data_IF_997813798810
#
_entry.id   IF_997813798810
#
_cell.length_a   1.000
_cell.length_b   1.000
_cell.length_c   1.000
_cell.angle_alpha   90.00
_cell.angle_beta   90.00
_cell.angle_gamma   90.00
#
_symmetry.space_group_name_H-M   'P 1'
#
loop_
_entity.id
_entity.type
_entity.pdbx_description
1 polymer ?
#
# COMPACT_ATOMS: atom_id res chain seq x y z
N UNK A 1 -16.80 9.33 8.86
CA UNK A 1 -16.14 8.47 7.43
C UNK A 1 -15.64 9.60 7.03
N UNK A 2 -16.89 10.61 6.16
CA UNK A 2 -16.75 11.15 5.50
C UNK A 2 -15.52 12.08 5.07
N UNK A 3 -15.74 13.41 6.42
CA UNK A 3 -14.81 13.91 6.09
C UNK A 3 -12.71 13.55 6.10
N UNK A 4 -13.10 12.45 6.66
CA UNK A 4 -11.42 11.29 6.91
C UNK A 4 -10.91 11.27 5.91
N UNK A 5 -11.92 10.19 5.12
CA UNK A 5 -11.48 9.79 3.58
C UNK A 5 -11.77 10.63 3.07
N UNK A 6 -12.09 11.67 3.01
CA UNK A 6 -12.43 13.14 1.76
C UNK A 6 -10.93 13.87 2.34
N UNK A 7 -10.40 14.25 3.73
CA UNK A 7 -9.20 15.11 3.20
C UNK A 7 -8.04 14.05 3.36
N UNK A 8 -8.17 12.56 3.39
CA UNK A 8 -7.10 12.29 3.57
C UNK A 8 -6.98 11.80 1.79
N UNK A 9 -7.86 11.67 0.91
CA UNK A 9 -7.95 11.65 -0.77
C UNK A 9 -7.66 13.01 -1.15
N UNK A 10 -7.64 14.17 -0.76
CA UNK A 10 -7.57 15.57 -0.97
C UNK A 10 -5.89 15.67 -0.65
N UNK A 11 -5.17 15.22 0.34
CA UNK A 11 -4.10 15.28 0.51
C UNK A 11 -2.98 14.23 -0.78
N UNK A 12 -3.92 13.13 -0.65
CA UNK A 12 -3.32 11.87 -1.98
C UNK A 12 -3.61 12.99 -3.59
N UNK A 13 -4.54 13.55 -3.88
CA UNK A 13 -4.83 13.82 -5.09
C UNK A 13 -4.33 15.00 -5.63
N UNK A 14 -3.84 16.19 -4.90
CA UNK A 14 -3.42 17.22 -4.81
C UNK A 14 -2.00 17.93 -4.26
N UNK A 15 -1.47 17.13 -3.10
CA UNK A 15 -0.87 17.32 -2.30
C UNK A 15 0.75 17.05 -3.57
N UNK A 16 1.86 18.04 -3.70
CA UNK A 16 2.85 17.82 -4.67
C UNK A 16 3.72 16.86 -3.69
N UNK A 17 3.63 16.51 -2.35
CA UNK A 17 4.23 15.49 -1.33
C UNK A 17 3.77 14.55 -1.70
N UNK A 18 2.74 14.05 -1.57
CA UNK A 18 2.34 12.86 -1.98
C UNK A 18 2.89 12.56 -3.62
N UNK A 19 3.33 13.52 -4.37
CA UNK A 19 3.89 12.72 -5.55
C UNK A 19 5.27 12.51 -5.50
N UNK A 20 5.93 13.24 -4.45
CA UNK A 20 7.08 13.71 -4.36
C UNK A 20 7.78 12.02 -4.09
N UNK A 21 6.65 11.30 -2.26
CA UNK A 21 7.09 10.04 -1.58
C UNK A 21 6.96 8.89 -2.42
N UNK A 22 5.75 9.22 -3.44
CA UNK A 22 5.79 8.41 -4.40
C UNK A 22 6.93 8.23 -5.43
N UNK A 23 7.35 9.08 -5.63
CA UNK A 23 8.16 9.08 -6.85
C UNK A 23 10.01 9.15 -5.86
N UNK A 24 9.66 9.25 -4.86
CA UNK A 24 11.13 9.05 -3.70
C UNK A 24 11.42 7.46 -3.51
N UNK A 25 9.91 6.72 -3.08
CA UNK A 25 10.08 5.40 -3.42
C UNK A 25 10.99 4.42 -4.52
N UNK A 26 10.00 4.86 -5.32
CA UNK A 26 10.51 4.35 -7.02
C UNK A 26 11.79 4.67 -7.14
N UNK A 27 12.05 5.78 -7.13
CA UNK A 27 13.89 6.24 -6.81
C UNK A 27 14.79 4.98 -6.15
N UNK A 28 14.51 4.80 -5.09
CA UNK A 28 15.10 4.17 -4.16
C UNK A 28 14.86 2.78 -4.82
N UNK A 29 13.73 2.36 -5.36
CA UNK A 29 13.27 0.49 -5.69
C UNK A 29 14.46 0.73 -6.81
N UNK A 30 14.16 1.96 -8.05
CA UNK A 30 15.27 1.90 -9.65
C UNK A 30 16.84 1.58 -8.65
N UNK A 31 17.25 2.43 -7.90
CA UNK A 31 18.56 2.17 -7.41
C UNK A 31 18.86 0.83 -6.78
N UNK A 32 17.82 -0.22 -6.43
CA UNK A 32 18.16 -1.64 -5.46
C UNK A 32 18.33 -2.26 -6.49
N UNK A 33 17.31 -2.10 -8.01
CA UNK A 33 17.40 -3.08 -8.70
C UNK A 33 18.84 -2.72 -9.77
N UNK A 34 19.12 -1.65 -9.90
CA UNK A 34 20.05 -1.56 -10.66
C UNK A 34 21.69 -1.82 -10.21
N UNK A 35 21.47 -1.97 -8.76
CA UNK A 35 22.74 -2.23 -7.76
C UNK A 35 22.83 -4.00 -8.06
N UNK A 36 21.54 -4.58 -7.36
CA UNK A 36 21.63 -5.93 -8.06
C UNK A 36 21.26 -6.55 -9.15
N UNK A 37 21.15 -5.68 -10.20
CA UNK A 37 21.57 -6.28 -11.49
C UNK A 37 22.86 -6.14 -12.21
N UNK A 38 23.66 -5.11 -11.58
CA UNK A 38 24.96 -4.70 -12.26
C UNK A 38 25.95 -6.01 -12.14
N UNK A 39 25.59 -7.17 -12.18
CA UNK A 39 26.57 -8.41 -12.39
C UNK A 39 25.36 -9.03 -12.91
N UNK A 40 25.88 -10.22 -13.90
CA UNK A 40 24.51 -11.72 -13.95
C UNK A 40 24.80 -12.30 -12.60
N UNK A 41 23.74 -13.05 -12.35
CA UNK A 41 23.44 -13.92 -11.54
C UNK A 41 24.60 -15.21 -11.44
N UNK A 42 24.88 -15.78 -10.82
CA UNK A 42 25.74 -17.03 -10.95
C UNK A 42 24.78 -18.02 -11.72
N UNK A 43 25.78 -19.00 -12.10
CA UNK A 43 25.34 -20.02 -12.82
C UNK A 43 23.75 -21.17 -12.27
N UNK A 44 23.00 -21.12 -12.66
CA UNK A 44 21.82 -21.66 -11.68
C UNK A 44 20.81 -21.41 -10.22
N UNK A 45 21.62 -19.85 -10.26
CA UNK A 45 20.89 -19.26 -9.63
C UNK A 45 19.56 -18.60 -9.79
N UNK A 46 17.88 -18.76 -8.89
CA UNK A 46 16.65 -18.22 -9.68
C UNK A 46 16.72 -17.21 -9.88
N UNK A 47 16.40 -16.77 -10.87
CA UNK A 47 16.23 -15.39 -11.66
C UNK A 47 15.53 -14.14 -10.41
N UNK A 48 15.85 -12.74 -10.49
CA UNK A 48 15.65 -11.93 -9.24
C UNK A 48 13.81 -11.54 -10.30
N UNK A 49 12.77 -11.56 -9.18
CA UNK A 49 11.54 -10.83 -9.17
C UNK A 49 11.87 -10.00 -8.15
N UNK A 50 10.75 -9.00 -8.60
CA UNK A 50 10.17 -8.17 -8.04
C UNK A 50 8.62 -8.33 -7.66
N UNK A 51 7.81 -8.26 -6.14
CA UNK A 51 6.58 -8.36 -6.06
C UNK A 51 6.27 -7.27 -5.64
N UNK A 52 5.10 -6.24 -6.36
CA UNK A 52 4.53 -5.40 -6.00
C UNK A 52 2.80 -6.12 -5.68
N UNK A 53 2.01 -4.91 -4.75
CA UNK A 53 0.60 -4.31 -4.27
C UNK A 53 0.02 -4.00 -5.79
N UNK A 54 -1.03 -3.52 -5.86
CA UNK A 54 -1.42 -2.96 -6.88
C UNK A 54 -2.33 -1.51 -6.64
N UNK A 55 -3.50 -1.69 -5.04
CA UNK A 55 -4.04 -0.32 -4.65
C UNK A 55 -3.39 0.39 -4.40
N UNK A 56 -3.10 1.70 -4.32
CA UNK A 56 -2.54 2.98 -3.73
C UNK A 56 -0.91 2.02 -3.41
N UNK A 57 -0.36 1.58 -4.51
CA UNK A 57 0.83 1.32 -4.82
C UNK A 57 1.04 1.19 -6.04
N UNK A 58 0.50 0.77 -7.05
CA UNK A 58 0.64 1.70 -8.79
C UNK A 58 -0.56 1.99 -8.93
N UNK A 59 -1.98 1.85 -8.72
CA UNK A 59 -2.81 2.24 -9.03
C UNK A 59 -3.49 3.55 -8.38
N UNK A 60 -4.15 4.42 -8.78
CA UNK A 60 -4.73 5.14 -7.44
C UNK A 60 -5.85 4.85 -7.77
N UNK A 61 -6.36 4.59 -6.06
CA UNK A 61 -8.43 4.21 -6.34
C UNK A 61 -8.73 5.70 -5.76
N UNK A 62 -8.10 6.37 -5.16
CA UNK A 62 -8.97 7.87 -4.40
C UNK A 62 -10.11 8.47 -5.18
N UNK A 63 -10.81 8.08 -6.51
CA UNK A 63 -11.41 8.64 -7.10
C UNK A 63 -12.57 7.84 -6.34
N UNK A 64 -12.88 6.74 -6.07
CA UNK A 64 -13.47 5.49 -5.58
C UNK A 64 -13.67 6.01 -4.19
N UNK A 65 -13.12 6.45 -3.73
CA UNK A 65 -13.32 7.07 -1.92
C UNK A 65 -13.99 8.25 -1.97
N UNK A 66 -13.67 9.32 -2.66
CA UNK A 66 -14.11 9.95 -2.75
C UNK A 66 -15.70 10.11 -3.22
N UNK A 67 -15.57 9.16 -4.37
CA UNK A 67 -17.40 9.16 -4.45
C UNK A 67 -18.38 8.35 -4.00
N UNK A 68 -17.97 7.63 -2.92
CA UNK A 68 -18.71 6.65 -1.71
C UNK A 68 -18.52 8.00 -0.84
N UNK A 69 -17.61 8.56 -0.25
CA UNK A 69 -17.52 9.54 0.94
C UNK A 69 -18.70 10.92 0.18
N UNK A 70 -18.81 11.45 -0.74
CA UNK A 70 -19.54 12.55 -1.35
C UNK A 70 -21.36 11.64 -1.40
N UNK A 71 -21.71 10.86 -1.37
CA UNK A 71 -22.55 10.21 -0.89
C UNK A 71 -22.96 10.01 0.46
N UNK A 72 -22.21 10.00 0.97
CA UNK A 72 -22.39 9.19 2.54
C UNK A 72 -22.19 7.74 2.38
N UNK A 73 -21.58 6.60 1.76
CA UNK A 73 -21.37 5.57 1.51
C UNK A 73 -20.21 5.20 1.92
N UNK A 74 -19.62 3.95 2.39
CA UNK A 74 -18.85 3.33 2.46
C UNK A 74 -18.27 2.16 1.71
N UNK A 75 -16.81 1.79 1.75
CA UNK A 75 -16.99 0.39 1.38
C UNK A 75 -17.67 -0.70 1.20
N UNK A 76 -18.08 -1.12 0.06
CA UNK A 76 -18.59 -2.40 0.04
C UNK A 76 -17.87 -3.46 -0.88
N UNK A 77 -17.53 -4.75 -0.89
CA UNK A 77 -17.17 -5.62 -1.74
C UNK A 77 -18.02 -5.01 -3.36
N UNK A 78 -19.32 -4.92 -3.66
CA UNK A 78 -19.95 -5.03 -4.98
C UNK A 78 -19.88 -3.34 -5.12
N UNK A 79 -19.26 -2.19 -4.31
CA UNK A 79 -19.26 -0.79 -4.86
C UNK A 79 -17.64 -0.98 -5.34
N UNK A 80 -16.77 -1.80 -4.87
CA UNK A 80 -15.59 -1.53 -4.88
C UNK A 80 -15.05 -2.87 -6.50
N UNK A 81 -16.08 -3.76 -6.66
CA UNK A 81 -15.95 -4.33 -7.70
C UNK A 81 -16.34 -3.95 -8.88
N UNK A 82 -17.45 -2.72 -9.13
CA UNK A 82 -17.68 -1.88 -9.87
C UNK A 82 -16.63 -0.91 -10.28
N UNK A 83 -16.20 -0.67 -9.52
CA UNK A 83 -14.80 0.50 -9.64
C UNK A 83 -14.15 -0.06 -10.22
N UNK A 84 -13.45 -1.79 -9.76
CA UNK A 84 -12.58 -1.97 -10.88
C UNK A 84 -12.83 -2.39 -11.92
N UNK A 85 -13.83 -3.06 -12.53
CA UNK A 85 -14.92 -2.76 -13.76
C UNK A 85 -14.59 -1.67 -14.48
N UNK A 86 -14.27 -0.30 -13.97
CA UNK A 86 -14.51 0.37 -14.93
C UNK A 86 -12.66 0.71 -15.48
N UNK A 87 -11.79 0.24 -14.96
CA UNK A 87 -10.61 0.22 -15.18
C UNK A 87 -9.67 1.58 -15.73
N UNK A 88 -10.45 2.21 -14.76
CA UNK A 88 -10.23 3.68 -14.96
C UNK A 88 -9.17 4.68 -14.05
N UNK A 89 -8.79 3.56 -12.23
CA UNK A 89 -7.42 3.98 -11.95
C UNK A 89 -6.29 4.70 -12.47
N UNK A 90 -6.04 5.76 -12.02
CA UNK A 90 -4.69 6.49 -12.66
C UNK A 90 -3.63 5.79 -12.24
N UNK A 91 -2.22 6.37 -12.46
CA UNK A 91 -1.10 5.40 -12.21
C UNK A 91 -0.30 6.23 -10.97
N UNK A 92 0.44 5.61 -9.59
CA UNK A 92 1.02 6.80 -9.02
C UNK A 92 2.47 7.11 -9.71
N UNK A 93 2.95 8.16 -9.32
CA UNK A 93 4.04 8.93 -10.24
C UNK A 93 5.17 7.79 -10.18
N UNK A 94 6.13 8.01 -11.06
CA UNK A 94 7.32 7.06 -10.81
C UNK A 94 7.24 5.57 -11.28
N UNK A 95 6.02 4.91 -11.23
CA UNK A 95 5.71 3.30 -11.17
C UNK A 95 6.04 3.00 -11.95
N UNK A 96 5.23 3.41 -13.27
CA UNK A 96 5.65 3.19 -14.87
C UNK A 96 7.25 2.41 -15.00
N UNK A 97 7.63 3.74 -15.24
CA UNK A 97 9.19 4.27 -15.06
C UNK A 97 9.79 2.90 -14.98
N UNK A 98 9.44 2.87 -12.86
CA UNK A 98 10.48 1.92 -12.07
C UNK A 98 10.53 0.25 -13.20
N UNK A 99 9.29 -0.07 -13.20
CA UNK A 99 8.35 -1.18 -13.75
C UNK A 99 9.22 -1.86 -14.85
N UNK A 100 9.61 -0.77 -15.96
CA UNK A 100 9.81 -0.37 -17.35
C UNK A 100 11.23 -0.75 -17.17
N UNK A 101 11.77 0.02 -16.27
CA UNK A 101 13.60 -0.53 -15.86
C UNK A 101 13.70 -1.71 -15.16
N UNK A 102 12.87 -2.31 -14.81
CA UNK A 102 13.00 -3.49 -13.76
C UNK A 102 13.10 -4.91 -14.81
N UNK A 103 11.56 -4.38 -15.91
CA UNK A 103 11.86 -5.34 -16.92
C UNK A 103 12.86 -5.49 -17.93
N UNK A 104 13.85 -3.89 -18.11
CA UNK A 104 14.46 -4.03 -19.27
C UNK A 104 15.93 -4.53 -18.66
N UNK A 105 15.98 -4.77 -17.22
CA UNK A 105 17.01 -5.43 -16.45
C UNK A 105 16.61 -6.80 -16.13
N UNK A 106 15.79 -7.77 -16.41
CA UNK A 106 15.46 -8.54 -16.32
C UNK A 106 15.12 -9.25 -15.53
N UNK A 107 14.25 -8.56 -14.73
CA UNK A 107 13.64 -8.74 -13.49
C UNK A 107 12.47 -9.10 -13.73
N UNK A 108 12.00 -10.07 -13.05
CA UNK A 108 10.42 -10.21 -13.09
C UNK A 108 9.49 -9.74 -12.60
N UNK A 109 8.28 -9.42 -12.77
CA UNK A 109 7.57 -8.73 -12.11
C UNK A 109 6.09 -9.30 -11.75
N UNK A 110 5.74 -9.16 -10.44
CA UNK A 110 4.89 -10.19 -9.44
C UNK A 110 3.09 -9.26 -9.23
N UNK A 111 2.35 -9.11 -9.85
CA UNK A 111 1.45 -8.13 -8.99
C UNK A 111 0.34 -9.06 -8.27
N UNK A 112 0.60 -8.75 -6.78
CA UNK A 112 0.14 -9.38 -5.74
C UNK A 112 -0.61 -8.59 -5.15
N UNK A 113 -1.91 -8.75 -5.27
CA UNK A 113 -3.00 -8.00 -4.86
C UNK A 113 -4.37 -8.66 -3.77
N UNK A 114 -4.94 -7.86 -3.09
CA UNK A 114 -6.65 -8.58 -2.39
C UNK A 114 -7.67 -8.14 -3.10
N UNK A 115 -7.84 -7.44 -4.50
CA UNK A 115 -8.48 -7.51 -5.40
C UNK A 115 -9.09 -9.05 -5.96
N UNK A 116 -10.47 -9.20 -6.07
CA UNK A 116 -11.12 -10.59 -5.60
C UNK A 116 -10.66 -11.14 -7.19
N UNK A 117 -10.96 -11.79 -7.31
CA UNK A 117 -10.93 -13.22 -8.83
C UNK A 117 -11.08 -12.92 -9.92
N UNK A 118 -12.74 -12.18 -9.52
CA UNK A 118 -13.90 -11.79 -10.63
C UNK A 118 -13.35 -10.35 -11.22
N UNK A 119 -12.71 -9.48 -10.45
CA UNK A 119 -12.02 -8.62 -10.69
C UNK A 119 -10.86 -8.36 -12.13
N UNK A 120 -10.61 -9.85 -12.40
CA UNK A 120 -9.21 -10.02 -12.74
C UNK A 120 -8.76 -9.58 -14.33
N UNK A 121 -9.90 -9.31 -14.96
CA UNK A 121 -9.92 -8.55 -16.50
C UNK A 121 -9.86 -7.54 -16.62
N UNK A 122 -10.72 -6.76 -15.55
CA UNK A 122 -10.17 -5.49 -15.07
C UNK A 122 -9.31 -4.84 -14.67
N UNK A 123 -8.75 -5.72 -13.48
CA UNK A 123 -7.54 -5.06 -12.87
C UNK A 123 -6.05 -5.00 -14.30
N UNK A 124 -6.18 -6.65 -15.36
CA UNK A 124 -5.68 -6.55 -16.41
C UNK A 124 -5.57 -5.30 -17.72
N UNK A 125 -6.89 -5.25 -18.06
CA UNK A 125 -7.17 -4.22 -18.60
C UNK A 125 -6.66 -2.75 -18.34
N UNK A 126 -6.96 -2.24 -16.78
CA UNK A 126 -6.49 -1.18 -16.53
C UNK A 126 -4.81 -1.28 -16.15
N UNK A 127 -4.08 -2.28 -16.22
CA UNK A 127 -2.89 -2.18 -16.04
C UNK A 127 -1.87 -2.12 -17.40
N UNK A 128 -2.98 -2.57 -18.66
CA UNK A 128 -2.06 -3.04 -19.71
C UNK A 128 -2.58 -1.76 -20.34
N UNK A 129 -3.68 -0.96 -19.89
CA UNK A 129 -3.81 0.17 -20.76
C UNK A 129 -2.94 1.89 -20.32
N UNK A 130 -2.40 1.23 -19.47
CA UNK A 130 -0.53 2.44 -18.73
C UNK A 130 0.43 1.44 -19.19
N UNK A 131 0.76 0.61 -20.00
CA UNK A 131 1.71 -0.35 -20.95
C UNK A 131 2.51 -0.80 -19.28
N UNK A 132 2.24 -1.35 -18.19
CA UNK A 132 2.49 -2.10 -17.05
C UNK A 132 3.03 -3.55 -17.58
N UNK A 133 4.47 -3.68 -17.71
CA UNK A 133 5.04 -5.02 -18.47
C UNK A 133 4.60 -6.12 -17.21
N UNK A 134 4.27 -7.27 -18.12
CA UNK A 134 4.01 -9.10 -17.60
C UNK A 134 2.68 -8.53 -17.22
N UNK A 135 1.67 -7.57 -17.22
CA UNK A 135 0.42 -7.45 -17.38
C UNK A 135 -0.68 -8.55 -17.42
N UNK A 136 -0.17 -10.21 -17.34
CA UNK A 136 -0.90 -10.76 -17.89
C UNK A 136 -1.32 -11.95 -16.95
N UNK A 137 -1.77 -13.37 -17.00
CA UNK A 137 -2.56 -13.84 -16.21
C UNK A 137 -1.11 -14.74 -15.12
N UNK A 138 -0.23 -14.98 -16.01
CA UNK A 138 0.75 -15.64 -15.33
C UNK A 138 1.55 -14.56 -13.95
N UNK A 139 1.17 -13.34 -14.15
CA UNK A 139 2.24 -12.65 -13.26
C UNK A 139 1.20 -11.46 -12.56
N UNK A 140 -0.10 -11.81 -12.67
CA UNK A 140 -1.19 -11.62 -11.55
C UNK A 140 -2.27 -12.18 -10.59
N UNK A 141 -1.14 -12.48 -9.21
CA UNK A 141 -2.19 -13.08 -8.39
C UNK A 141 -3.00 -12.71 -7.43
N UNK A 142 -4.55 -12.42 -7.58
CA UNK A 142 -5.01 -11.89 -6.67
C UNK A 142 -5.32 -12.95 -5.72
N UNK A 143 -6.52 -12.24 -4.80
CA UNK A 143 -6.94 -12.64 -3.24
C UNK A 143 -7.34 -14.19 -3.95
N UNK A 144 -6.83 -15.18 -2.83
CA UNK A 144 -7.19 -16.41 -2.40
C UNK A 144 -8.65 -16.85 -1.48
N UNK A 145 -8.46 -17.77 -0.93
CA UNK A 145 -8.90 -17.41 0.44
C UNK A 145 -9.15 -16.91 1.35
N UNK A 146 -7.69 -16.03 1.60
CA UNK A 146 -7.71 -15.23 2.56
C UNK A 146 -6.76 -13.82 1.81
N UNK A 147 -6.69 -12.83 2.40
CA UNK A 147 -6.15 -11.82 2.77
C UNK A 147 -4.57 -11.49 2.65
N UNK A 148 -3.68 -12.66 3.22
CA UNK A 148 -2.74 -13.15 3.41
C UNK A 148 -2.12 -13.22 2.25
N UNK A 149 -0.53 -12.36 1.76
CA UNK A 149 -0.18 -12.71 0.80
C UNK A 149 0.42 -13.82 0.73
N UNK A 150 1.21 -14.55 2.31
CA UNK A 150 2.30 -15.27 2.09
C UNK A 150 2.33 -16.32 0.83
N UNK A 151 1.17 -17.08 1.35
CA UNK A 151 0.56 -18.23 -0.46
C UNK A 151 1.28 -17.75 -1.48
N UNK A 152 0.95 -16.70 -2.00
CA UNK A 152 1.33 -16.03 -3.22
C UNK A 152 2.91 -16.13 -3.12
N UNK A 153 2.78 -15.25 -2.16
CA UNK A 153 4.69 -14.69 -2.57
C UNK A 153 5.55 -16.08 -2.43
N UNK A 154 5.18 -16.83 -1.81
CA UNK A 154 5.88 -18.36 -1.55
C UNK A 154 6.08 -19.01 -2.78
N UNK A 155 5.17 -19.42 -3.42
CA UNK A 155 4.50 -19.58 -5.29
C UNK A 155 5.80 -18.80 -5.79
N UNK A 156 6.38 -17.54 -5.33
CA UNK A 156 7.23 -16.71 -6.62
C UNK A 156 8.46 -16.88 -5.77
N UNK A 157 8.74 -17.57 -4.51
CA UNK A 157 10.13 -17.56 -3.84
C UNK A 157 10.47 -18.92 -4.81
N UNK A 158 9.62 -20.09 -4.71
CA UNK A 158 9.81 -20.82 -5.12
C UNK A 158 10.84 -21.21 -6.43
N UNK A 159 10.58 -20.59 -7.44
CA UNK A 159 11.06 -20.26 -8.51
C UNK A 159 11.98 -18.82 -8.56
N UNK A 160 11.61 -17.78 -7.85
CA UNK A 160 12.90 -16.40 -7.85
C UNK A 160 13.32 -16.10 -6.75
N UNK A 161 14.14 -14.95 -6.96
CA UNK A 161 14.85 -14.57 -5.59
C UNK A 161 14.23 -13.12 -6.02
N UNK A 162 13.20 -12.80 -4.61
CA UNK A 162 12.85 -11.79 -4.77
C UNK A 162 13.15 -10.69 -3.62
N UNK A 163 13.49 -9.89 -4.90
CA UNK A 163 14.42 -8.82 -4.79
C UNK A 163 13.87 -7.72 -4.05
N UNK A 164 12.66 -7.30 -4.05
CA UNK A 164 12.01 -6.06 -3.72
C UNK A 164 10.35 -6.65 -3.36
N UNK A 165 10.05 -6.16 -2.33
CA UNK A 165 8.71 -5.87 -1.69
C UNK A 165 7.99 -4.37 -1.98
N UNK A 166 7.16 -4.47 -2.50
CA UNK A 166 6.66 -3.02 -3.06
C UNK A 166 5.20 -2.88 -2.56
N UNK A 167 4.60 -1.84 -1.48
CA UNK A 167 3.42 -2.24 -1.30
C UNK A 167 2.77 -0.84 -0.18
N UNK A 168 1.48 -0.34 0.07
CA UNK A 168 1.52 0.68 0.63
C UNK A 168 0.90 0.39 2.32
N UNK A 169 0.72 -1.56 2.35
CA UNK A 169 0.48 -1.70 3.67
C UNK A 169 1.35 -2.98 3.69
N UNK A 170 2.05 -2.78 5.14
CA UNK A 170 2.53 -4.27 5.75
C UNK A 170 2.61 -5.03 5.53
N UNK A 171 1.59 -5.68 5.69
CA UNK A 171 0.84 -7.00 5.24
C UNK A 171 1.21 -7.47 3.66
N UNK A 172 2.05 -6.43 2.71
CA UNK A 172 2.30 -6.64 1.28
C UNK A 172 3.99 -7.07 1.58
N UNK A 173 4.61 -7.00 2.84
CA UNK A 173 6.15 -7.17 3.20
C UNK A 173 6.12 -8.50 3.43
N UNK A 174 5.59 -8.33 5.00
CA UNK A 174 4.79 -10.13 5.62
C UNK A 174 3.95 -10.16 6.93
N UNK A 175 3.65 -11.01 6.67
CA UNK A 175 2.37 -11.55 7.42
C UNK A 175 2.32 -11.28 9.05
N UNK A 176 3.62 -10.90 9.67
CA UNK A 176 4.21 -10.30 10.98
C UNK A 176 2.86 -9.10 10.95
N UNK A 177 2.75 -8.25 10.16
CA UNK A 177 2.29 -7.06 10.39
C UNK A 177 0.44 -6.91 10.07
N UNK A 178 0.00 -8.40 9.75
CA UNK A 178 -1.23 -8.37 9.85
C UNK A 178 -2.18 -8.63 11.20
N UNK A 179 -1.19 -8.20 12.04
CA UNK A 179 -1.54 -8.20 13.31
C UNK A 179 -2.64 -7.43 14.14
N UNK A 180 -3.74 -7.64 14.10
CA UNK A 180 -4.34 -6.29 14.65
C UNK A 180 -4.34 -5.27 16.34
N UNK A 181 -3.09 -5.62 16.83
CA UNK A 181 -2.54 -4.97 17.46
C UNK A 181 -1.74 -3.80 17.60
N UNK A 182 -1.62 -2.56 17.64
CA UNK A 182 -1.22 -1.43 17.38
C UNK A 182 0.80 -1.45 17.89
N UNK A 183 1.14 -1.99 18.99
CA UNK A 183 2.02 -2.73 19.95
C UNK A 183 2.59 -3.13 18.93
N UNK A 184 2.32 -4.47 18.74
CA UNK A 184 2.76 -5.62 17.66
C UNK A 184 3.47 -5.31 16.26
N UNK A 185 2.70 -4.43 16.07
CA UNK A 185 2.74 -3.98 14.36
C UNK A 185 4.17 -3.13 14.27
N UNK A 186 4.21 -2.13 15.60
CA UNK A 186 5.15 -1.11 15.93
C UNK A 186 6.32 -2.02 16.55
N UNK A 187 6.41 -3.03 17.14
CA UNK A 187 7.36 -3.98 17.48
C UNK A 187 7.98 -4.49 15.83
N UNK A 188 6.95 -5.02 15.84
CA UNK A 188 7.87 -5.79 14.27
C UNK A 188 8.24 -4.67 13.03
N UNK A 189 7.73 -3.16 12.95
CA UNK A 189 8.61 -2.58 12.40
C UNK A 189 10.00 -2.05 13.08
N UNK A 190 10.15 -2.02 14.49
CA UNK A 190 11.13 -2.12 14.49
C UNK A 190 12.46 -2.96 14.37
N UNK A 191 11.61 -4.24 14.44
CA UNK A 191 12.61 -5.58 13.85
C UNK A 191 12.68 -5.81 12.80
N UNK A 192 12.30 -4.57 11.67
CA UNK A 192 12.43 -4.97 9.96
C UNK A 192 12.92 -3.74 9.83
N UNK A 193 13.16 -2.60 10.53
CA UNK A 193 13.53 -1.32 10.31
C UNK A 193 14.98 -1.37 9.11
N UNK A 194 15.66 -2.24 9.06
CA UNK A 194 16.63 -2.08 8.03
C UNK A 194 16.12 -2.72 6.88
N UNK A 195 15.08 -3.40 6.82
CA UNK A 195 14.48 -3.78 5.52
C UNK A 195 13.79 -2.38 4.61
N UNK A 196 13.50 -1.33 5.40
CA UNK A 196 12.78 -0.29 4.50
C UNK A 196 13.59 0.41 3.75
N UNK A 197 13.16 0.47 2.19
CA UNK A 197 14.13 1.73 1.42
C UNK A 197 15.23 0.32 0.98
N UNK A 198 15.46 -1.14 1.66
CA UNK A 198 15.95 -1.71 0.73
C UNK A 198 15.59 -2.98 0.29
N UNK A 199 14.48 -3.83 0.83
CA UNK A 199 13.67 -4.97 0.40
C UNK A 199 12.34 -4.23 0.26
N UNK A 200 11.88 -4.00 1.41
CA UNK A 200 10.50 -3.28 1.58
C UNK A 200 10.74 -1.79 1.31
N UNK A 201 10.19 -1.66 -0.02
CA UNK A 201 9.30 -0.15 -0.32
C UNK A 201 8.27 0.07 -0.02
N UNK A 202 8.16 1.39 0.29
CA UNK A 202 6.50 1.45 0.86
C UNK A 202 6.40 2.47 0.13
N UNK A 203 4.68 2.81 0.16
CA UNK A 203 4.06 3.63 -0.27
C UNK A 203 2.84 4.47 0.69
N UNK A 204 3.01 5.56 0.54
CA UNK A 204 1.83 6.27 1.74
C UNK A 204 0.29 6.15 1.27
N UNK A 205 -0.37 5.40 1.79
CA UNK A 205 -1.32 5.51 1.90
C UNK A 205 -2.31 5.95 3.56
N UNK A 206 -2.35 7.14 3.62
CA UNK A 206 -3.48 7.77 4.55
C UNK A 206 -4.92 7.32 4.79
N UNK A 207 -5.11 7.07 3.41
CA UNK A 207 -6.57 6.52 3.25
C UNK A 207 -7.32 5.61 3.89
N UNK A 208 -6.74 4.44 3.81
CA UNK A 208 -7.24 2.99 4.48
C UNK A 208 -6.35 2.30 4.52
N UNK A 209 -6.24 0.61 5.09
CA UNK A 209 -5.15 -0.55 5.29
C UNK A 209 -5.56 -0.64 6.71
N UNK A 210 -4.55 -1.78 6.78
CA UNK A 210 -4.61 -2.73 7.82
C UNK A 210 -4.52 -1.78 9.49
N UNK A 211 -3.84 -0.64 9.31
CA UNK A 211 -3.63 0.26 10.45
C UNK A 211 -4.97 1.11 10.93
N UNK A 212 -6.08 1.25 10.07
CA UNK A 212 -7.34 1.78 10.14
C UNK A 212 -8.25 0.79 10.77
N UNK A 213 -8.10 -0.99 10.64
CA UNK A 213 -8.84 -1.99 11.03
C UNK A 213 -7.83 -2.09 12.45
N UNK A 214 -6.88 -2.03 12.73
CA UNK A 214 -6.28 -1.86 14.22
C UNK A 214 -6.53 -0.66 15.01
N UNK A 215 -6.57 0.67 14.64
CA UNK A 215 -7.66 1.41 15.59
C UNK A 215 -9.10 1.22 15.41
N UNK A 216 -9.94 0.54 14.95
CA UNK A 216 -10.81 0.28 15.04
C UNK A 216 -11.02 -1.40 16.20
N UNK A 217 -10.13 -1.70 16.04
CA UNK A 217 -10.18 -3.31 16.84
C UNK A 217 -9.72 -2.50 17.73
N UNK A 218 -8.89 -1.88 18.41
CA UNK A 218 -8.35 -1.24 19.47
C UNK A 218 -9.61 -0.68 20.06
N UNK A 219 -10.98 0.04 19.95
CA UNK A 219 -11.89 0.72 20.48
C UNK A 219 -12.53 -0.09 21.24
N UNK A 220 -12.90 0.26 21.99
CA UNK A 220 -13.40 0.03 23.49
C UNK A 220 -15.33 -0.28 23.10
N UNK A 221 -15.74 0.33 22.65
CA UNK A 221 -17.26 0.30 22.63
C UNK A 221 -17.61 1.41 21.03
N UNK A 222 -18.67 0.78 20.39
CA UNK A 222 -19.22 1.48 19.32
C UNK A 222 -19.45 2.70 19.56
N UNK A 223 -19.85 3.18 20.50
CA UNK A 223 -19.66 4.99 20.53
C UNK A 223 -18.38 5.57 20.20
N UNK A 224 -17.09 5.14 20.60
CA UNK A 224 -15.71 4.95 20.39
C UNK A 224 -15.05 4.76 19.23
N UNK A 225 -15.78 3.90 18.34
CA UNK A 225 -15.74 3.62 17.29
C UNK A 225 -16.05 4.41 16.16
N UNK A 226 -17.30 5.03 16.45
CA UNK A 226 -18.19 5.75 15.48
C UNK A 226 -17.28 6.78 15.98
N UNK A 227 -17.07 7.40 17.18
CA UNK A 227 -16.44 8.95 17.51
C UNK A 227 -14.95 8.76 16.58
N UNK A 228 -14.03 7.62 16.54
CA UNK A 228 -12.80 7.43 15.59
C UNK A 228 -13.65 7.30 14.61
N UNK A 229 -14.06 6.98 14.15
CA UNK A 229 -14.00 6.66 12.71
C UNK A 229 -15.00 8.71 12.09
N UNK A 230 -15.17 9.22 12.97
CA UNK A 230 -15.20 11.15 13.08
C UNK A 230 -13.84 11.86 13.31
N UNK A 231 -12.90 11.00 14.25
CA UNK A 231 -12.19 11.18 14.80
C UNK A 231 -10.33 11.59 13.83
N UNK A 232 -10.04 12.04 12.91
CA UNK A 232 -9.41 12.62 12.48
C UNK A 232 -9.05 14.02 12.89
N UNK A 233 -10.10 14.75 13.64
CA UNK A 233 -9.97 15.93 14.59
C UNK A 233 -9.62 15.73 16.15
N UNK A 234 -9.38 14.32 16.62
CA UNK A 234 -9.17 14.57 17.82
C UNK A 234 -8.38 13.28 18.65
N UNK A 235 -7.90 12.88 17.64
CA UNK A 235 -5.92 12.62 17.69
C UNK A 235 -5.27 13.63 17.71
N UNK A 236 -5.87 14.99 17.01
CA UNK A 236 -5.13 16.34 17.37
C UNK A 236 -5.90 17.10 18.80
N UNK A 237 -6.73 16.46 19.25
CA UNK A 237 -7.44 16.75 20.76
C UNK A 237 -6.55 16.28 21.60
N UNK A 238 -6.11 14.84 21.23
CA UNK A 238 -5.27 14.40 22.77
C UNK A 238 -4.08 15.10 22.38
N UNK A 239 -3.30 15.29 21.32
CA UNK A 239 -2.23 16.17 21.18
C UNK A 239 -1.90 17.72 21.66
N UNK A 240 -3.55 17.86 21.39
CA UNK A 240 -4.15 19.37 22.17
C UNK A 240 -3.69 19.18 23.89
N UNK A 241 -4.52 18.37 24.27
CA UNK A 241 -4.65 18.22 25.74
C UNK A 241 -3.27 17.87 26.40
N UNK A 242 -2.14 17.28 25.50
CA UNK A 242 -1.03 17.33 26.40
C UNK A 242 -0.35 18.63 26.17
N UNK A 243 -0.36 19.18 25.06
CA UNK A 243 -0.01 20.46 24.46
C UNK A 243 -0.46 21.46 25.64
N UNK A 244 -1.44 21.35 25.88
CA UNK A 244 -2.49 22.41 26.95
C UNK A 244 -1.69 22.18 28.37
N UNK A 245 -1.39 20.73 28.80
CA UNK A 245 -0.91 20.16 29.66
C UNK A 245 0.51 21.01 29.97
N UNK A 246 1.35 21.17 28.52
CA UNK A 246 2.58 21.32 28.77
C UNK A 246 3.35 22.83 28.86
N UNK A 247 2.28 23.64 27.84
CA UNK A 247 2.08 25.05 28.04
C UNK A 247 1.65 25.72 29.73
N UNK A 248 0.48 24.95 30.02
CA UNK A 248 0.17 25.75 31.56
C UNK A 248 1.35 25.13 32.68
N UNK A 249 2.17 24.30 32.71
CA UNK A 249 3.30 24.12 33.10
C UNK A 249 4.65 24.44 32.84
N UNK A 250 4.77 25.47 32.13
CA UNK A 250 5.45 26.29 31.59
C UNK A 250 5.71 27.46 31.81
N UNK A 251 4.29 28.39 32.20
CA UNK A 251 3.63 29.70 32.64
C UNK A 251 3.27 29.55 33.91
N UNK A 252 3.92 29.08 34.72
CA UNK A 252 4.16 29.11 36.21
C UNK A 252 5.61 29.17 36.89
N UNK A 253 5.79 30.18 36.55
CA UNK A 253 6.88 31.13 36.95
C UNK A 253 6.37 32.77 36.72
#
# INVERSE_FOLDING_TARGET
>A
MIGGKLYTSAWIQHSAEYKALCQQAYNIATDRVLEATRSPLAPGAKPWAVVTDIDETILDNTPNAVHLALRGKEFTSESWNKWCELAEADTLMGALDFFCLAQDRGVEIFYVSNRDPESRVATLANLQKFGFPQADEEHLLLREQTSDKSSRREKILSKYNILLLLGDNLGDFDHIFDRLNAKDRREAVQKFKSEFGKKFIVLPNPNYGTWERVLLHEASSNAEKEHLLMHQQHLLMHQEHLLIHSLHSQSGE
#
